data_IF_454824968480
#
_entry.id   IF_454824968480
#
_cell.length_a   1.000
_cell.length_b   1.000
_cell.length_c   1.000
_cell.angle_alpha   90.00
_cell.angle_beta   90.00
_cell.angle_gamma   90.00
#
_symmetry.space_group_name_H-M   'P 1'
#
loop_
_entity.id
_entity.type
_entity.pdbx_description
1 polymer ?
#
# COMPACT_ATOMS: atom_id res chain seq x y z
N UNK A 1 -3.54 12.99 -29.38
CA UNK A 1 -2.10 12.93 -28.07
C UNK A 1 -2.68 11.04 -27.96
N UNK A 2 -2.36 10.10 -28.77
CA UNK A 2 -2.37 8.69 -28.57
C UNK A 2 -1.03 8.36 -27.27
N UNK A 3 -1.86 7.32 -26.38
CA UNK A 3 -0.88 7.25 -24.98
C UNK A 3 -0.81 5.78 -26.13
N UNK A 4 1.03 6.00 -26.40
CA UNK A 4 1.83 4.81 -27.10
C UNK A 4 2.38 3.91 -26.68
N UNK A 5 1.90 3.37 -24.89
CA UNK A 5 1.99 3.00 -24.53
C UNK A 5 1.19 2.49 -23.41
N UNK A 6 0.19 2.07 -23.66
CA UNK A 6 -0.89 1.46 -23.08
C UNK A 6 -0.60 -0.17 -24.47
N UNK A 7 -0.25 -0.53 -23.80
CA UNK A 7 0.01 -2.14 -24.03
C UNK A 7 -1.03 -3.42 -23.60
N UNK A 8 -2.21 -2.43 -24.04
CA UNK A 8 -3.49 -3.45 -23.87
C UNK A 8 -3.68 -4.87 -24.13
N UNK A 9 -2.31 -5.51 -24.79
CA UNK A 9 -2.69 -7.24 -24.83
C UNK A 9 -1.89 -7.97 -23.83
N UNK A 10 -0.13 -6.89 -23.13
CA UNK A 10 0.39 -7.61 -22.43
C UNK A 10 -0.08 -7.12 -20.68
N UNK A 11 -0.96 -5.88 -20.60
CA UNK A 11 -0.88 -5.07 -19.48
C UNK A 11 -2.58 -5.29 -19.06
N UNK A 12 -3.22 -4.56 -19.64
CA UNK A 12 -4.47 -3.99 -19.96
C UNK A 12 -5.80 -5.27 -19.64
N UNK A 13 -5.77 -6.01 -20.80
CA UNK A 13 -6.44 -7.53 -20.66
C UNK A 13 -6.27 -8.15 -19.33
N UNK A 14 -4.96 -8.60 -19.12
CA UNK A 14 -4.63 -9.05 -17.64
C UNK A 14 -4.90 -8.66 -16.48
N UNK A 15 -5.19 -6.98 -16.50
CA UNK A 15 -5.24 -6.67 -14.84
C UNK A 15 -7.30 -6.48 -15.02
N UNK A 16 -7.39 -6.46 -16.31
CA UNK A 16 -9.07 -6.14 -16.26
C UNK A 16 -9.83 -7.98 -16.35
N UNK A 17 -8.66 -8.90 -16.52
CA UNK A 17 -9.65 -10.18 -16.01
C UNK A 17 -9.46 -10.41 -14.65
N UNK A 18 -8.69 -10.10 -14.32
CA UNK A 18 -8.42 -9.76 -12.81
C UNK A 18 -9.41 -9.15 -11.73
N UNK A 19 -9.44 -7.94 -12.38
CA UNK A 19 -10.75 -7.32 -12.09
C UNK A 19 -12.27 -7.57 -11.90
N UNK A 20 -12.23 -8.53 -13.21
CA UNK A 20 -13.73 -9.06 -13.66
C UNK A 20 -13.39 -10.37 -12.45
N UNK A 21 -12.79 -11.26 -12.47
CA UNK A 21 -12.97 -12.26 -11.46
C UNK A 21 -13.19 -12.00 -10.07
N UNK A 22 -12.71 -11.08 -9.66
CA UNK A 22 -12.71 -10.14 -8.11
C UNK A 22 -13.99 -9.78 -7.94
N UNK A 23 -14.42 -9.09 -9.04
CA UNK A 23 -16.06 -8.65 -8.91
C UNK A 23 -17.11 -9.47 -9.08
N UNK A 24 -16.78 -10.92 -9.67
CA UNK A 24 -17.79 -12.04 -9.52
C UNK A 24 -17.74 -12.21 -8.33
N UNK A 25 -16.29 -12.70 -7.51
CA UNK A 25 -16.24 -13.37 -6.25
C UNK A 25 -16.72 -12.34 -5.91
N UNK A 26 -17.09 -11.16 -5.73
CA UNK A 26 -17.54 -10.08 -4.25
C UNK A 26 -18.96 -10.36 -4.41
N UNK A 27 -19.45 -10.53 -6.08
CA UNK A 27 -20.93 -10.68 -6.29
C UNK A 27 -21.32 -11.56 -5.67
N UNK A 28 -20.67 -13.08 -5.61
CA UNK A 28 -21.15 -14.47 -5.56
C UNK A 28 -21.64 -14.39 -3.75
N UNK A 29 -19.81 -13.72 -3.10
CA UNK A 29 -20.11 -13.86 -1.98
C UNK A 29 -21.53 -12.89 -1.31
N UNK A 30 -22.15 -11.94 -1.93
CA UNK A 30 -23.38 -11.21 -1.31
C UNK A 30 -24.91 -12.17 -1.71
N UNK A 31 -24.57 -13.21 -2.32
CA UNK A 31 -25.55 -14.09 -2.15
C UNK A 31 -26.37 -14.24 -0.19
N UNK A 32 -27.56 -14.35 -0.65
CA UNK A 32 -28.00 -14.01 0.68
C UNK A 32 -27.55 -15.32 1.91
N UNK A 33 -27.36 -16.46 1.31
CA UNK A 33 -26.23 -17.50 2.11
C UNK A 33 -25.13 -16.79 2.66
N UNK A 34 -24.04 -16.52 1.57
CA UNK A 34 -22.72 -15.90 1.65
C UNK A 34 -22.34 -15.14 2.93
N UNK A 35 -23.17 -13.79 2.40
CA UNK A 35 -22.93 -12.82 2.90
C UNK A 35 -23.19 -12.79 4.68
N UNK A 36 -24.38 -13.81 4.90
CA UNK A 36 -24.86 -13.97 6.44
C UNK A 36 -24.41 -14.62 6.84
N UNK A 37 -23.36 -15.69 6.75
CA UNK A 37 -22.61 -16.76 7.19
C UNK A 37 -23.64 -18.16 7.41
N UNK A 38 -24.90 -18.45 6.53
CA UNK A 38 -26.10 -19.40 6.61
C UNK A 38 -25.71 -20.49 5.58
N UNK A 39 -24.58 -20.66 4.86
CA UNK A 39 -23.98 -21.82 3.46
C UNK A 39 -23.42 -22.53 4.79
N UNK A 40 -23.75 -23.97 4.13
CA UNK A 40 -22.73 -25.22 4.38
C UNK A 40 -20.99 -24.97 4.93
N UNK A 41 -20.49 -25.07 6.14
CA UNK A 41 -18.84 -24.70 6.32
C UNK A 41 -18.09 -24.70 4.88
N UNK A 42 -18.57 -25.88 4.21
CA UNK A 42 -17.52 -26.09 2.78
C UNK A 42 -17.70 -24.98 1.79
N UNK A 43 -18.86 -24.60 1.81
CA UNK A 43 -19.42 -23.55 0.65
C UNK A 43 -18.68 -21.79 1.14
N UNK A 44 -18.78 -21.76 2.90
CA UNK A 44 -18.25 -20.52 3.54
C UNK A 44 -16.89 -20.87 3.40
N UNK A 45 -15.88 -22.30 3.02
CA UNK A 45 -14.33 -22.10 2.84
C UNK A 45 -14.55 -21.79 1.17
N UNK A 46 -15.03 -21.90 0.50
CA UNK A 46 -14.93 -21.96 -0.98
C UNK A 46 -15.31 -20.16 -1.19
N UNK A 47 -16.66 -19.72 -0.34
CA UNK A 47 -16.25 -18.02 -0.35
C UNK A 47 -14.86 -17.48 0.24
N UNK A 48 -14.25 -17.92 1.07
CA UNK A 48 -13.35 -17.75 1.55
C UNK A 48 -12.07 -17.58 0.98
N UNK A 49 -11.57 -18.94 -0.22
CA UNK A 49 -10.61 -18.90 -0.93
C UNK A 49 -10.75 -17.95 -2.11
N UNK A 50 -12.25 -17.47 -2.38
CA UNK A 50 -12.14 -16.93 -3.92
C UNK A 50 -12.14 -15.23 -3.49
N UNK A 51 -12.74 -14.70 -1.98
CA UNK A 51 -12.38 -13.54 -1.82
C UNK A 51 -10.84 -13.21 -1.53
N UNK A 52 -9.91 -14.21 -0.69
CA UNK A 52 -8.40 -14.00 -0.48
C UNK A 52 -7.79 -14.30 -1.64
N UNK A 53 -8.38 -14.34 -2.57
CA UNK A 53 -7.64 -14.96 -4.09
C UNK A 53 -7.71 -13.54 -4.84
N UNK A 54 -8.72 -13.12 -4.76
CA UNK A 54 -9.88 -11.82 -5.68
C UNK A 54 -8.35 -10.68 -4.49
N UNK A 55 -8.89 -10.72 -3.08
CA UNK A 55 -8.00 -9.35 -2.49
C UNK A 55 -6.45 -9.44 -3.18
N UNK A 56 -5.48 -10.45 -3.00
CA UNK A 56 -4.56 -10.32 -4.09
C UNK A 56 -4.18 -10.21 -5.18
N UNK A 57 -4.98 -11.18 -6.25
CA UNK A 57 -5.26 -10.65 -7.18
C UNK A 57 -5.30 -8.58 -7.63
N UNK A 58 -6.38 -8.16 -6.79
CA UNK A 58 -6.55 -6.91 -6.81
C UNK A 58 -4.99 -5.80 -6.01
N UNK A 59 -4.28 -6.14 -5.16
CA UNK A 59 -3.48 -5.87 -4.03
C UNK A 59 -2.21 -5.63 -5.66
N UNK A 60 -1.96 -7.03 -6.63
CA UNK A 60 -1.35 -6.99 -7.61
C UNK A 60 -1.61 -5.94 -8.56
N UNK A 61 -2.41 -5.49 -9.06
CA UNK A 61 -3.34 -4.86 -10.02
C UNK A 61 -3.20 -3.48 -9.65
N UNK A 62 -3.24 -2.69 -8.35
CA UNK A 62 -3.17 -1.50 -7.88
C UNK A 62 -1.60 -1.53 -7.26
N UNK A 63 -1.30 -2.10 -7.15
CA UNK A 63 0.65 -2.69 -7.08
C UNK A 63 1.57 -1.58 -7.86
N UNK A 64 1.22 -2.06 -9.24
CA UNK A 64 0.91 -2.21 -10.68
C UNK A 64 0.98 -0.91 -11.18
N UNK A 65 -0.31 -0.55 -10.87
CA UNK A 65 -0.78 0.95 -11.24
C UNK A 65 -0.46 1.58 -10.59
N UNK A 66 -0.41 1.92 -9.18
CA UNK A 66 0.43 2.91 -8.30
C UNK A 66 1.98 2.80 -9.49
N UNK A 67 2.68 2.09 -9.29
CA UNK A 67 3.90 2.32 -9.88
C UNK A 67 4.25 2.53 -11.06
N UNK A 68 3.25 2.43 -12.22
CA UNK A 68 2.50 3.58 -13.48
C UNK A 68 2.15 4.76 -13.32
N UNK A 69 1.54 5.25 -11.86
CA UNK A 69 1.30 6.30 -11.53
C UNK A 69 2.14 7.33 -11.23
N UNK A 70 3.10 7.15 -10.15
CA UNK A 70 3.96 7.47 -9.33
C UNK A 70 5.58 7.72 -10.49
N UNK A 71 5.55 6.85 -11.47
CA UNK A 71 7.34 7.17 -11.90
C UNK A 71 6.77 8.35 -13.05
N UNK A 72 7.89 9.55 -12.50
CA UNK A 72 7.62 10.56 -12.98
C UNK A 72 7.23 11.04 -14.67
N UNK A 73 8.60 10.01 -15.29
CA UNK A 73 8.73 10.21 -16.63
C UNK A 73 7.84 8.69 -17.24
N UNK A 74 6.84 8.41 -17.70
CA UNK A 74 6.39 7.09 -18.31
C UNK A 74 7.21 6.13 -19.70
N UNK A 75 8.06 7.47 -20.11
CA UNK A 75 8.96 6.54 -20.62
C UNK A 75 10.06 5.90 -20.57
N UNK A 76 10.54 5.95 -19.18
CA UNK A 76 10.84 4.97 -18.29
C UNK A 76 10.08 3.66 -17.50
N UNK A 77 8.76 3.72 -17.84
CA UNK A 77 7.77 2.94 -17.39
C UNK A 77 8.23 1.38 -18.16
N UNK A 78 9.12 0.37 -17.98
CA UNK A 78 8.88 -1.02 -18.27
C UNK A 78 8.01 -1.74 -18.23
N UNK A 79 7.00 -1.86 -18.94
CA UNK A 79 6.19 -2.87 -19.02
C UNK A 79 5.94 -4.17 -19.18
N UNK A 80 7.25 -4.75 -19.17
CA UNK A 80 7.80 -6.45 -19.85
C UNK A 80 7.17 -7.24 -18.93
N UNK A 81 6.65 -8.54 -20.08
CA UNK A 81 5.90 -9.55 -19.10
C UNK A 81 6.66 -10.15 -18.09
N UNK A 82 8.22 -10.06 -18.22
CA UNK A 82 8.66 -10.66 -16.75
C UNK A 82 8.60 -10.34 -15.68
N UNK A 83 8.60 -8.53 -15.47
CA UNK A 83 8.11 -7.54 -14.46
C UNK A 83 6.58 -7.42 -14.10
N UNK A 84 6.14 -8.51 -14.50
CA UNK A 84 4.31 -8.38 -14.36
C UNK A 84 3.86 -9.36 -12.64
N UNK A 85 4.92 -9.66 -12.23
CA UNK A 85 4.88 -11.01 -10.98
C UNK A 85 5.73 -10.06 -10.10
N UNK A 86 6.61 -9.28 -10.24
CA UNK A 86 6.93 -8.29 -8.72
C UNK A 86 6.23 -7.39 -8.66
N UNK A 87 5.94 -6.95 -7.64
CA UNK A 87 5.08 -6.12 -6.75
C UNK A 87 6.13 -5.48 -6.04
N UNK A 88 5.90 -4.06 -6.71
CA UNK A 88 6.38 -3.00 -6.68
C UNK A 88 5.98 -2.03 -5.09
N UNK A 89 4.95 -2.05 -4.82
CA UNK A 89 4.00 -2.06 -3.79
C UNK A 89 3.74 -3.22 -3.24
N UNK A 90 4.18 -3.36 -1.64
CA UNK A 90 3.15 -3.49 -0.41
C UNK A 90 2.48 -3.32 0.40
N UNK A 91 0.78 -3.51 0.82
CA UNK A 91 0.16 -3.01 1.15
C UNK A 91 0.71 -3.21 2.65
N UNK A 92 0.15 -2.15 3.48
CA UNK A 92 0.25 -1.91 4.58
C UNK A 92 -0.28 -2.95 5.91
N UNK A 93 -1.49 -4.17 5.40
CA UNK A 93 -2.01 -5.27 5.48
C UNK A 93 -1.64 -6.57 5.20
N UNK A 94 -1.41 -7.35 5.74
CA UNK A 94 -0.94 -8.97 4.94
C UNK A 94 -2.16 -9.85 6.07
N UNK A 95 -2.10 -10.88 5.31
CA UNK A 95 -2.90 -12.44 5.60
C UNK A 95 -1.94 -12.89 5.50
N UNK A 96 -1.47 -13.72 6.95
CA UNK A 96 -0.15 -15.04 6.43
C UNK A 96 -0.33 -16.56 6.05
N UNK A 97 -1.60 -16.67 6.23
CA UNK A 97 -2.57 -17.93 6.97
C UNK A 97 -3.52 -17.99 5.60
N UNK A 98 -3.90 -16.95 4.41
CA UNK A 98 -4.60 -16.87 4.06
C UNK A 98 -6.07 -16.71 4.39
N UNK A 99 -7.16 -17.45 3.84
CA UNK A 99 -8.29 -16.64 4.27
C UNK A 99 -8.94 -16.86 5.61
N UNK A 100 -8.03 -17.89 5.96
CA UNK A 100 -8.83 -18.10 7.69
C UNK A 100 -7.38 -17.13 9.04
N UNK A 101 -6.74 -16.65 8.19
CA UNK A 101 -5.67 -15.66 8.94
C UNK A 101 -6.75 -14.45 8.99
N UNK A 102 -6.38 -13.70 10.23
CA UNK A 102 -6.42 -12.31 10.47
C UNK A 102 -5.71 -11.09 9.80
N UNK A 103 -5.82 -10.32 9.48
CA UNK A 103 -5.12 -9.33 8.84
C UNK A 103 -4.12 -9.19 10.09
N UNK A 104 -3.15 -8.67 9.22
CA UNK A 104 -1.86 -8.07 10.34
C UNK A 104 -1.18 -6.99 9.50
N UNK A 105 -0.68 -5.88 10.50
CA UNK A 105 -0.20 -4.67 10.04
C UNK A 105 1.44 -5.29 9.44
N UNK A 106 1.60 -4.96 8.43
CA UNK A 106 3.48 -5.13 8.05
C UNK A 106 4.31 -4.02 8.58
N UNK A 107 5.42 -4.39 9.05
CA UNK A 107 6.02 -3.76 9.48
C UNK A 107 7.04 -3.18 8.61
N UNK A 108 7.20 -2.25 8.11
CA UNK A 108 8.49 -1.20 7.05
C UNK A 108 9.59 -0.97 7.90
N UNK A 109 10.35 -1.88 7.64
CA UNK A 109 12.15 -1.23 7.57
C UNK A 109 12.52 -0.15 7.25
N UNK A 110 12.55 0.48 8.20
CA UNK A 110 13.10 2.04 8.15
C UNK A 110 14.73 2.11 8.24
N UNK A 111 15.42 0.69 8.12
CA UNK A 111 16.84 1.14 7.86
C UNK A 111 16.98 1.55 7.12
N UNK A 112 18.70 2.07 6.72
CA UNK A 112 19.57 2.50 5.41
C UNK A 112 19.03 4.30 5.11
N UNK A 113 19.89 4.60 4.56
CA UNK A 113 20.12 6.08 3.71
C UNK A 113 19.50 5.92 2.84
N UNK A 114 18.92 4.55 1.94
CA UNK A 114 18.04 4.66 1.00
C UNK A 114 16.86 5.42 0.85
N UNK A 115 16.54 6.17 -0.18
CA UNK A 115 14.78 7.16 -0.16
C UNK A 115 13.95 6.08 0.05
N UNK A 116 13.26 5.51 0.85
CA UNK A 116 11.91 4.87 0.85
C UNK A 116 10.61 5.51 0.38
N UNK A 117 9.90 4.82 0.31
CA UNK A 117 9.05 5.43 -0.21
C UNK A 117 7.63 4.82 0.13
N UNK A 118 6.28 5.86 0.49
CA UNK A 118 5.29 5.44 1.29
C UNK A 118 4.37 6.07 0.68
N UNK A 119 2.86 4.85 -0.15
CA UNK A 119 2.27 5.90 -0.96
C UNK A 119 0.75 5.94 -0.59
N UNK A 120 -0.07 7.15 -0.84
CA UNK A 120 -1.35 6.81 -0.30
C UNK A 120 -2.87 7.31 -0.84
N UNK A 121 -3.45 6.00 -1.27
CA UNK A 121 -4.61 7.00 -2.27
C UNK A 121 -5.69 6.92 -1.72
N UNK A 122 -6.35 8.20 -2.27
CA UNK A 122 -7.47 8.86 -1.79
C UNK A 122 -8.98 8.12 -2.88
N UNK A 123 -9.47 7.31 -2.22
CA UNK A 123 -10.78 6.90 -3.76
C UNK A 123 -12.10 7.77 -3.41
N UNK A 124 -11.61 9.20 -2.61
CA UNK A 124 -13.17 10.21 -2.74
C UNK A 124 -13.00 11.14 -3.50
N UNK A 125 -14.24 11.59 -3.99
CA UNK A 125 -14.18 12.85 -4.66
C UNK A 125 -13.72 14.31 -4.19
N UNK A 126 -12.77 14.14 -3.05
CA UNK A 126 -13.02 15.26 -2.27
C UNK A 126 -11.56 14.89 -1.68
N UNK A 127 -10.80 16.18 -1.41
CA UNK A 127 -9.13 16.23 -0.45
C UNK A 127 -9.34 15.41 0.63
N UNK A 128 -8.30 14.49 1.73
CA UNK A 128 -8.71 14.19 2.59
C UNK A 128 -7.68 14.63 3.59
N UNK A 129 -7.52 14.87 4.68
CA UNK A 129 -6.44 15.16 5.97
C UNK A 129 -6.49 13.94 7.03
N UNK A 130 -6.09 13.22 6.95
CA UNK A 130 -5.85 12.00 8.35
C UNK A 130 -5.27 11.78 8.92
N UNK A 131 -4.52 10.96 10.26
CA UNK A 131 -3.67 10.74 11.08
C UNK A 131 -3.60 9.37 10.55
N UNK A 132 -2.29 8.84 9.98
CA UNK A 132 -2.03 7.10 9.40
C UNK A 132 -1.28 6.80 10.32
N UNK A 133 -1.50 5.67 11.37
CA UNK A 133 -0.18 4.87 11.75
C UNK A 133 0.58 3.39 11.35
N UNK A 134 1.55 3.96 11.17
CA UNK A 134 2.88 2.77 10.73
C UNK A 134 3.59 2.00 11.77
N UNK A 135 3.57 0.79 11.26
CA UNK A 135 4.61 0.05 11.98
C UNK A 135 6.03 0.14 11.69
N UNK A 136 7.02 0.71 12.12
CA UNK A 136 8.39 0.82 11.64
C UNK A 136 9.26 -0.28 12.11
N UNK A 137 10.42 -0.50 11.99
CA UNK A 137 11.62 -1.13 12.76
C UNK A 137 12.12 0.06 13.28
N UNK A 138 12.99 0.95 12.86
CA UNK A 138 13.78 2.28 13.55
C UNK A 138 13.49 3.26 13.43
N UNK A 139 12.84 4.38 14.78
CA UNK A 139 12.66 5.43 14.84
C UNK A 139 13.22 6.79 14.17
N UNK A 140 14.49 6.49 14.22
CA UNK A 140 15.34 7.63 14.05
C UNK A 140 15.26 7.90 12.46
N UNK A 141 13.96 8.64 11.76
CA UNK A 141 13.63 8.69 10.59
C UNK A 141 13.54 10.13 10.49
N UNK A 142 13.74 10.29 8.89
CA UNK A 142 13.29 11.41 8.28
C UNK A 142 12.14 11.26 7.59
N UNK A 143 11.24 12.01 7.51
CA UNK A 143 10.07 11.92 7.08
C UNK A 143 9.57 13.38 6.40
N UNK A 144 9.60 13.25 4.98
CA UNK A 144 9.28 14.33 4.00
C UNK A 144 8.39 13.83 2.82
N UNK A 145 8.01 14.86 2.15
CA UNK A 145 6.77 14.83 0.63
C UNK A 145 7.76 15.92 -0.36
N UNK A 146 7.74 15.35 -1.51
CA UNK A 146 8.01 16.53 -2.66
C UNK A 146 7.29 17.30 -3.17
N UNK A 147 7.16 18.48 -3.41
CA UNK A 147 7.14 19.72 -3.63
C UNK A 147 7.55 20.05 -5.21
N UNK A 148 6.67 20.74 -6.06
CA UNK A 148 7.10 21.12 -7.62
C UNK A 148 7.19 22.18 -7.89
N UNK A 149 7.87 23.31 -7.29
CA UNK A 149 8.16 24.64 -7.27
C UNK A 149 8.92 25.44 -8.72
N UNK A 150 8.18 26.40 -9.01
CA UNK A 150 9.07 26.99 -10.32
C UNK A 150 10.00 25.39 -10.90
N UNK A 151 9.84 23.95 -10.82
CA UNK A 151 10.44 23.36 -12.27
C UNK A 151 11.40 22.47 -10.86
N UNK A 152 11.91 22.86 -10.06
CA UNK A 152 12.55 22.48 -8.62
C UNK A 152 11.88 21.55 -7.95
N UNK A 153 12.61 20.37 -7.00
CA UNK A 153 12.05 19.32 -6.16
C UNK A 153 12.09 19.85 -4.99
N UNK A 154 11.10 20.41 -4.28
CA UNK A 154 11.58 20.60 -3.05
C UNK A 154 11.21 19.94 -1.58
N UNK A 155 11.88 19.71 -1.04
CA UNK A 155 11.71 18.45 0.53
C UNK A 155 10.48 19.50 1.32
N UNK A 156 9.37 19.20 1.76
CA UNK A 156 8.79 19.22 2.81
C UNK A 156 8.87 18.40 4.05
N UNK A 157 9.28 18.91 4.86
CA UNK A 157 8.92 17.88 6.48
C UNK A 157 7.87 17.66 6.69
N UNK A 158 7.82 16.45 7.06
CA UNK A 158 6.30 16.01 7.81
C UNK A 158 6.45 16.17 9.13
N UNK A 159 5.99 16.58 10.43
CA UNK A 159 5.93 16.04 11.48
C UNK A 159 5.18 14.57 11.90
N UNK A 160 5.48 13.79 12.90
CA UNK A 160 5.17 12.60 13.09
C UNK A 160 5.73 12.62 14.75
N UNK A 161 4.90 11.61 15.04
CA UNK A 161 4.45 10.87 16.36
C UNK A 161 5.50 9.43 16.34
N UNK A 162 6.38 9.10 17.11
CA UNK A 162 6.44 7.94 17.62
C UNK A 162 6.03 7.51 18.74
N UNK A 163 5.49 5.77 18.98
CA UNK A 163 4.93 5.43 20.09
C UNK A 163 5.32 4.14 20.36
N UNK A 164 5.69 3.57 21.45
CA UNK A 164 6.03 2.13 21.61
C UNK A 164 5.45 1.30 21.43
N UNK A 165 5.57 0.09 20.85
CA UNK A 165 4.54 -1.05 21.11
C UNK A 165 4.63 -1.84 22.29
N UNK A 166 3.65 -2.43 22.71
CA UNK A 166 3.55 -3.39 23.86
C UNK A 166 3.24 -4.90 23.72
N UNK A 167 4.03 -5.58 23.91
CA UNK A 167 3.52 -6.96 23.70
C UNK A 167 2.53 -7.48 24.89
N UNK A 168 1.84 -8.39 24.72
CA UNK A 168 1.05 -9.21 25.28
C UNK A 168 1.30 -9.45 27.36
N UNK A 169 2.31 -9.13 27.41
CA UNK A 169 3.20 -8.75 28.80
C UNK A 169 2.97 -7.29 29.48
N UNK A 170 2.80 -6.62 28.46
CA UNK A 170 3.17 -5.40 28.39
C UNK A 170 4.55 -4.51 28.69
N UNK A 171 4.98 -5.66 28.15
CA UNK A 171 7.15 -4.96 28.03
C UNK A 171 6.70 -4.46 26.33
N UNK A 172 7.99 -3.08 26.65
CA UNK A 172 8.45 -2.42 25.17
C UNK A 172 8.87 -3.47 24.28
N UNK A 173 8.23 -3.67 22.92
CA UNK A 173 9.37 -3.67 22.15
C UNK A 173 10.27 -3.40 21.54
N UNK A 174 11.47 -3.22 21.83
CA UNK A 174 12.72 -2.72 21.06
C UNK A 174 13.00 -2.54 19.84
N UNK A 175 11.66 -3.46 19.23
CA UNK A 175 12.68 -3.57 17.46
C UNK A 175 11.01 -2.70 17.14
N UNK A 176 10.23 -2.34 17.23
CA UNK A 176 8.65 -2.16 16.72
C UNK A 176 8.66 -0.66 16.69
N UNK A 177 8.07 -0.31 16.47
CA UNK A 177 7.63 1.23 16.50
C UNK A 177 6.33 1.51 16.22
N UNK A 178 5.65 2.60 16.23
CA UNK A 178 4.26 3.43 16.10
C UNK A 178 4.85 4.90 15.44
N UNK A 179 4.79 5.09 14.11
CA UNK A 179 4.93 6.13 13.12
C UNK A 179 3.36 6.43 12.85
N UNK A 180 2.84 7.77 13.44
CA UNK A 180 2.06 8.23 13.26
C UNK A 180 1.86 9.74 12.76
N UNK A 181 1.85 9.77 11.86
CA UNK A 181 1.63 11.38 10.97
C UNK A 181 0.17 11.98 9.79
N UNK A 182 0.18 12.93 9.55
CA UNK A 182 -0.76 13.48 9.12
C UNK A 182 -0.82 13.45 7.66
N UNK A 183 -1.60 12.61 7.05
CA UNK A 183 -1.41 12.27 5.47
C UNK A 183 -2.46 13.58 4.74
N UNK A 184 -2.09 14.43 3.76
CA UNK A 184 -2.94 15.17 3.24
C UNK A 184 -2.99 14.16 1.31
N UNK A 185 -4.32 13.93 0.87
CA UNK A 185 -4.55 13.33 -0.29
C UNK A 185 -5.28 14.26 -0.92
N UNK A 186 -5.21 14.45 -2.16
CA UNK A 186 -6.31 15.31 -3.08
C UNK A 186 -7.07 14.86 -3.66
N UNK A 187 -8.67 14.75 -4.03
CA UNK A 187 -9.99 14.21 -4.43
C UNK A 187 -8.89 13.14 -5.80
N UNK A 188 -9.66 11.69 -5.52
CA UNK A 188 -9.25 10.74 -6.41
C UNK A 188 -7.66 10.98 -6.89
N UNK A 189 -6.75 10.84 -6.06
CA UNK A 189 -5.29 10.56 -6.22
C UNK A 189 -4.29 10.02 -5.39
N UNK A 190 -3.49 9.59 -5.67
CA UNK A 190 -2.18 8.83 -5.44
C UNK A 190 -1.01 10.10 -4.31
N UNK A 191 -0.58 9.69 -4.02
CA UNK A 191 0.10 10.86 -2.98
C UNK A 191 1.09 10.59 -2.32
N UNK A 192 2.62 10.48 -3.17
CA UNK A 192 4.01 9.57 -2.38
C UNK A 192 4.31 10.48 -0.71
N UNK A 193 4.72 10.15 0.00
CA UNK A 193 5.86 10.30 1.21
C UNK A 193 7.09 9.95 1.17
N UNK A 194 8.42 10.03 1.27
CA UNK A 194 9.50 9.62 1.56
C UNK A 194 9.98 9.63 2.83
N UNK A 195 11.14 8.60 3.13
CA UNK A 195 11.85 8.44 4.56
C UNK A 195 13.13 7.94 3.95
N UNK A 196 13.81 8.05 5.14
CA UNK A 196 15.39 7.78 5.24
C UNK A 196 15.52 7.58 6.75
N UNK A 197 17.23 6.69 7.20
CA UNK A 197 16.83 6.45 8.39
C UNK A 197 17.86 8.34 8.25
N UNK A 198 17.87 8.84 9.58
CA UNK A 198 18.71 10.25 9.98
C UNK A 198 19.96 9.80 10.11
N UNK A 199 21.02 10.65 9.50
CA UNK A 199 22.57 10.72 9.89
C UNK A 199 22.67 10.76 11.07
N UNK A 200 23.93 10.35 11.77
CA UNK A 200 24.03 10.61 13.13
C UNK A 200 23.85 12.21 13.57
N UNK A 201 24.75 12.78 12.25
CA UNK A 201 24.85 14.59 12.32
C UNK A 201 23.81 15.32 12.80
N UNK A 202 22.61 14.72 11.82
CA UNK A 202 21.24 14.94 11.97
C UNK A 202 20.15 15.29 12.93
N UNK A 203 21.04 14.67 14.02
CA UNK A 203 20.25 14.00 15.70
C UNK A 203 19.28 12.89 15.43
N UNK A 204 18.59 12.68 16.51
CA UNK A 204 17.80 11.37 16.61
C UNK A 204 16.47 11.91 17.35
N UNK A 205 15.33 11.26 16.50
CA UNK A 205 14.07 11.08 16.95
C UNK A 205 14.18 10.68 18.82
N UNK A 206 13.36 11.31 19.56
CA UNK A 206 13.06 10.47 20.45
C UNK A 206 12.32 9.42 21.04
#
# INVERSE_FOLDING_TARGET
MGYSNSNMNGVGYPFMKLIIEARESYALFQHHDGVTGTAKKHVMADYGQRMSKSINDLQSVMSQLSHFLLTPNKAFYDSSSNKRNELWFEFSEKADGGFKSLFSQRVLDTHGYEKGLIAFFNSHARARSEVVTLRITNPNIRLYTLNFVEGDEDEEEVPFQISPIFDDTHEILNGEFLLSFVVEVPALALKAYYFNELRAEEGTNP
#
